data_IF_537439605613
#
_entry.id   IF_537439605613
#
_cell.length_a   1.000
_cell.length_b   1.000
_cell.length_c   1.000
_cell.angle_alpha   90.00
_cell.angle_beta   90.00
_cell.angle_gamma   90.00
#
_symmetry.space_group_name_H-M   'P 1'
#
loop_
_entity.id
_entity.type
_entity.pdbx_description
1 polymer ?
#
# COMPACT_ATOMS: atom_id res chain seq x y z
N UNK A 1 -37.51 30.34 -5.28
CA UNK A 1 -36.19 30.04 -5.83
C UNK A 1 -35.77 29.41 -5.12
N UNK A 2 -34.94 27.95 -5.33
CA UNK A 2 -34.22 27.33 -4.14
C UNK A 2 -32.60 27.37 -5.80
N UNK A 3 -31.79 28.15 -5.33
CA UNK A 3 -30.52 28.26 -5.88
C UNK A 3 -29.75 26.58 -5.27
N UNK A 4 -29.93 25.75 -6.20
CA UNK A 4 -29.17 24.58 -6.34
C UNK A 4 -27.69 24.69 -6.33
N UNK A 5 -27.22 24.30 -5.31
CA UNK A 5 -25.57 24.67 -5.31
C UNK A 5 -25.34 23.22 -6.07
N UNK A 6 -24.45 23.75 -7.21
CA UNK A 6 -23.90 22.84 -7.89
C UNK A 6 -22.55 22.31 -7.42
N UNK A 7 -22.60 21.53 -7.04
CA UNK A 7 -21.27 20.56 -6.06
C UNK A 7 -20.13 20.29 -6.92
N UNK A 8 -18.90 20.92 -7.11
CA UNK A 8 -18.14 20.91 -8.03
C UNK A 8 -17.05 19.74 -7.34
N UNK A 9 -17.92 18.27 -8.34
CA UNK A 9 -16.88 17.13 -8.40
C UNK A 9 -15.88 17.53 -9.00
N UNK A 10 -14.63 17.63 -8.60
CA UNK A 10 -13.56 17.69 -8.98
C UNK A 10 -12.31 17.48 -7.73
N UNK A 11 -11.25 16.96 -7.88
CA UNK A 11 -10.27 16.19 -6.97
C UNK A 11 -9.75 17.32 -6.44
N UNK A 12 -10.18 16.98 -5.04
CA UNK A 12 -9.82 18.12 -4.30
C UNK A 12 -8.35 18.09 -3.92
N UNK A 13 -7.80 19.38 -3.63
CA UNK A 13 -6.16 19.57 -3.89
C UNK A 13 -5.90 19.24 -2.63
N UNK A 14 -4.81 18.34 -2.05
CA UNK A 14 -4.45 17.93 -1.03
C UNK A 14 -3.99 18.93 -0.62
N UNK A 15 -4.26 19.76 1.08
CA UNK A 15 -3.32 20.48 2.00
C UNK A 15 -2.43 20.13 1.91
N UNK A 16 -0.98 20.66 1.99
CA UNK A 16 0.32 20.70 2.12
C UNK A 16 0.94 21.27 2.93
N UNK A 17 1.84 20.93 4.02
CA UNK A 17 2.64 21.58 5.16
C UNK A 17 4.52 20.80 4.78
N UNK A 18 5.27 21.92 5.20
CA UNK A 18 6.08 21.37 4.89
C UNK A 18 6.64 20.68 6.94
N UNK A 19 6.94 19.34 6.98
CA UNK A 19 7.22 19.23 8.16
C UNK A 19 8.95 18.61 7.97
N UNK A 20 9.90 19.24 9.25
CA UNK A 20 11.16 18.36 9.38
C UNK A 20 11.23 17.15 9.39
N UNK A 21 11.71 16.47 9.39
CA UNK A 21 11.76 14.99 9.32
C UNK A 21 13.09 14.33 9.86
N UNK A 22 14.46 15.18 9.53
CA UNK A 22 14.89 15.26 10.51
C UNK A 22 16.35 16.12 10.91
N UNK A 23 17.57 16.10 11.48
CA UNK A 23 18.45 17.54 12.15
C UNK A 23 19.33 17.49 10.63
N UNK A 24 19.48 18.64 10.15
CA UNK A 24 20.58 18.59 9.24
C UNK A 24 21.76 18.87 10.10
N UNK A 25 22.20 19.46 11.04
CA UNK A 25 22.99 19.93 11.33
C UNK A 25 23.80 18.92 12.10
N UNK A 26 23.00 17.61 12.25
CA UNK A 26 23.39 16.10 13.00
C UNK A 26 23.75 15.36 11.85
N UNK A 27 23.08 15.62 10.59
CA UNK A 27 23.99 14.98 9.33
C UNK A 27 25.43 15.40 9.18
N UNK A 28 25.45 16.73 8.84
CA UNK A 28 27.11 17.36 8.47
C UNK A 28 27.42 17.04 9.89
N UNK A 29 27.51 17.21 10.86
CA UNK A 29 28.52 16.69 12.02
C UNK A 29 29.01 15.29 11.88
N UNK A 30 27.92 14.11 11.38
CA UNK A 30 28.12 13.04 10.90
C UNK A 30 28.85 12.72 9.69
N UNK A 31 28.59 13.31 8.81
CA UNK A 31 29.95 13.53 7.67
C UNK A 31 30.84 13.61 7.49
N UNK A 32 31.42 14.93 8.39
CA UNK A 32 32.39 15.44 8.83
C UNK A 32 33.11 14.54 9.54
N UNK A 33 32.83 13.92 10.81
CA UNK A 33 33.50 12.93 11.17
C UNK A 33 34.07 11.47 10.33
N UNK A 34 33.51 11.04 9.12
CA UNK A 34 33.65 9.82 8.49
C UNK A 34 34.87 9.71 8.31
N UNK A 35 35.92 9.02 7.50
CA UNK A 35 37.37 9.23 6.74
C UNK A 35 36.65 9.13 5.39
N UNK A 36 37.66 9.49 4.65
CA UNK A 36 37.43 10.65 3.40
C UNK A 36 37.57 8.96 2.75
N UNK A 37 38.43 8.30 3.10
CA UNK A 37 37.91 6.60 2.17
C UNK A 37 37.58 5.47 2.83
N UNK A 38 36.74 5.70 3.70
CA UNK A 38 36.10 4.93 4.16
C UNK A 38 34.38 4.83 4.18
N UNK A 39 33.49 3.67 4.50
CA UNK A 39 31.89 4.00 3.72
C UNK A 39 31.64 5.25 3.22
N UNK A 40 31.56 4.98 1.98
CA UNK A 40 31.38 5.44 0.63
C UNK A 40 30.19 5.98 0.41
N UNK A 41 29.20 4.65 0.52
CA UNK A 41 27.64 4.12 0.70
C UNK A 41 27.03 5.34 1.80
N UNK A 42 27.56 5.12 3.14
CA UNK A 42 27.35 5.92 4.00
C UNK A 42 27.61 7.56 3.66
N UNK A 43 28.47 8.02 3.43
CA UNK A 43 28.89 9.33 2.63
C UNK A 43 27.78 9.80 1.64
N UNK A 44 27.62 8.86 0.66
CA UNK A 44 26.61 9.04 -0.69
C UNK A 44 25.35 9.27 0.25
N UNK A 45 24.97 8.47 1.32
CA UNK A 45 23.78 8.92 1.89
C UNK A 45 23.61 10.41 2.51
N UNK A 46 24.59 10.38 3.32
CA UNK A 46 24.77 11.83 4.05
C UNK A 46 24.58 12.94 3.36
N UNK A 47 25.57 13.09 2.14
CA UNK A 47 25.40 13.87 0.89
C UNK A 47 24.02 13.94 0.15
N UNK A 48 23.14 13.17 -0.20
CA UNK A 48 21.63 12.97 -0.56
C UNK A 48 20.60 13.73 1.12
N UNK A 49 20.90 13.02 1.91
CA UNK A 49 20.42 13.62 2.90
C UNK A 49 20.33 15.49 2.95
N UNK A 50 21.84 16.31 2.38
CA UNK A 50 21.82 17.46 2.83
C UNK A 50 21.32 17.94 1.41
N UNK A 51 22.01 17.59 0.62
CA UNK A 51 21.18 18.37 -0.85
C UNK A 51 19.66 17.84 -0.79
N UNK A 52 18.83 17.09 -0.41
CA UNK A 52 17.44 16.95 -0.64
C UNK A 52 16.97 17.82 0.65
N UNK A 53 17.85 18.25 1.73
CA UNK A 53 16.94 18.75 2.88
C UNK A 53 16.49 18.04 3.67
N UNK A 54 16.10 18.59 5.12
CA UNK A 54 15.24 17.99 6.23
C UNK A 54 13.59 17.84 5.90
N UNK A 55 13.06 18.93 4.74
CA UNK A 55 11.44 19.11 4.77
C UNK A 55 11.11 18.19 3.65
N UNK A 56 9.65 17.86 4.04
CA UNK A 56 9.06 16.95 3.43
C UNK A 56 7.34 17.22 3.42
N UNK A 57 6.60 17.27 2.61
CA UNK A 57 5.78 17.55 2.41
C UNK A 57 4.40 16.49 3.40
N UNK A 58 4.27 17.14 4.30
CA UNK A 58 2.91 16.49 4.94
C UNK A 58 1.57 17.06 4.49
N UNK A 59 0.49 16.06 3.89
CA UNK A 59 -0.70 15.96 3.31
C UNK A 59 -1.86 15.70 3.56
N UNK A 60 -2.64 16.12 3.52
CA UNK A 60 -4.25 16.03 4.15
C UNK A 60 -5.23 15.68 2.95
N UNK A 61 -6.11 15.50 2.82
CA UNK A 61 -7.24 16.19 1.92
C UNK A 61 -7.78 17.06 2.66
N UNK A 62 -8.21 18.12 1.93
CA UNK A 62 -8.64 19.56 1.56
C UNK A 62 -10.38 19.67 2.62
N UNK A 63 -10.97 18.83 2.67
CA UNK A 63 -12.14 18.09 3.10
C UNK A 63 -12.36 16.93 3.35
N UNK A 64 -13.33 16.36 3.60
CA UNK A 64 -14.06 14.98 3.57
C UNK A 64 -14.13 14.82 1.90
N UNK A 65 -13.22 13.50 1.78
CA UNK A 65 -13.36 13.44 0.32
C UNK A 65 -14.69 12.56 -0.30
N UNK A 66 -15.31 12.62 -1.72
CA UNK A 66 -16.37 12.21 -1.27
C UNK A 66 -15.59 10.26 -2.43
N UNK A 67 -16.58 8.82 -1.30
CA UNK A 67 -15.95 7.67 -1.55
C UNK A 67 -16.29 6.68 -1.32
N UNK A 68 -17.74 6.98 -2.46
CA UNK A 68 -19.19 6.47 -3.14
C UNK A 68 -18.01 5.43 -3.91
N UNK A 69 -17.20 5.93 -5.06
CA UNK A 69 -16.75 4.94 -6.08
C UNK A 69 -16.00 3.99 -5.38
N UNK A 70 -14.99 4.16 -3.84
CA UNK A 70 -14.03 3.88 -3.07
C UNK A 70 -14.90 2.57 -2.63
N UNK A 71 -16.26 2.82 -1.69
CA UNK A 71 -17.06 1.70 -1.10
C UNK A 71 -17.52 1.06 -2.53
N UNK A 72 -17.76 1.72 -3.61
CA UNK A 72 -18.29 0.50 -4.65
C UNK A 72 -17.14 -0.51 -5.07
N UNK A 73 -15.88 0.06 -5.33
CA UNK A 73 -14.46 -0.68 -5.85
C UNK A 73 -14.08 -1.56 -4.62
N UNK A 74 -14.43 -1.22 -3.48
CA UNK A 74 -13.96 -1.72 -2.33
C UNK A 74 -15.43 -2.75 -1.24
N UNK A 75 -16.03 -3.28 -1.94
CA UNK A 75 -17.34 -3.16 -1.00
C UNK A 75 -17.26 -4.06 0.07
N UNK A 76 -16.20 -4.66 -0.01
CA UNK A 76 -15.68 -5.70 1.69
C UNK A 76 -14.91 -4.44 2.38
N UNK A 77 -14.59 -3.97 2.12
CA UNK A 77 -13.85 -3.00 2.88
C UNK A 77 -14.61 -1.72 3.70
N UNK A 78 -15.79 -1.66 3.93
CA UNK A 78 -16.80 -0.60 4.31
C UNK A 78 -16.16 -0.49 5.67
N UNK A 79 -15.81 -1.40 6.61
CA UNK A 79 -15.63 -0.87 7.85
C UNK A 79 -14.29 -0.17 8.23
N UNK A 80 -13.24 -0.53 7.16
CA UNK A 80 -11.93 0.45 7.39
C UNK A 80 -12.46 1.60 6.41
N UNK A 81 -12.89 1.60 5.53
CA UNK A 81 -13.05 2.94 4.95
C UNK A 81 -13.78 3.71 5.97
N UNK A 82 -14.69 3.55 6.36
CA UNK A 82 -15.63 3.94 7.56
C UNK A 82 -14.78 4.75 8.40
N UNK A 83 -13.93 3.99 9.09
CA UNK A 83 -12.97 4.10 9.59
C UNK A 83 -12.13 5.75 9.34
N UNK A 84 -11.54 5.38 8.06
CA UNK A 84 -10.52 6.06 7.69
C UNK A 84 -11.77 7.33 7.17
N UNK A 85 -12.24 7.22 6.83
CA UNK A 85 -13.64 8.71 6.72
C UNK A 85 -13.57 9.44 7.70
N UNK A 86 -13.76 8.68 9.40
CA UNK A 86 -13.95 9.64 10.47
C UNK A 86 -12.84 10.23 11.01
N UNK A 87 -11.55 9.56 10.84
CA UNK A 87 -10.24 9.80 10.30
C UNK A 87 -10.16 11.32 10.09
N UNK A 88 -10.42 11.70 8.69
CA UNK A 88 -10.04 12.31 8.09
C UNK A 88 -11.26 13.74 8.16
N UNK A 89 -12.38 13.79 8.79
CA UNK A 89 -13.23 14.17 9.10
C UNK A 89 -12.97 14.76 10.58
N UNK A 90 -12.03 14.68 11.49
CA UNK A 90 -11.50 15.26 12.69
C UNK A 90 -10.49 16.17 11.89
N UNK A 91 -9.86 16.05 11.10
CA UNK A 91 -8.74 16.97 10.75
C UNK A 91 -9.47 17.67 9.97
N UNK A 92 -10.47 17.60 9.12
CA UNK A 92 -11.29 19.12 8.81
C UNK A 92 -11.39 20.20 9.09
N UNK A 93 -10.98 21.01 8.53
CA UNK A 93 -10.85 22.41 8.83
C UNK A 93 -10.27 22.82 9.76
N UNK A 94 -9.15 21.85 10.19
CA UNK A 94 -8.27 22.13 11.90
C UNK A 94 -6.65 22.19 11.08
N UNK A 95 -5.70 22.57 11.73
CA UNK A 95 -4.37 22.73 11.46
C UNK A 95 -3.45 21.68 12.10
N UNK A 96 -4.42 20.66 12.49
CA UNK A 96 -3.92 19.51 12.65
C UNK A 96 -3.51 18.42 11.27
N UNK A 97 -2.60 17.43 12.09
CA UNK A 97 -2.22 16.58 10.78
C UNK A 97 -3.69 15.48 10.83
N UNK A 98 -3.64 14.74 9.78
CA UNK A 98 -3.97 13.52 9.67
C UNK A 98 -3.69 12.63 10.02
N UNK A 99 -3.87 11.75 11.62
CA UNK A 99 -3.34 10.50 12.16
C UNK A 99 -4.47 9.44 11.71
N UNK A 100 -3.93 8.59 11.22
CA UNK A 100 -4.36 7.56 11.20
C UNK A 100 -3.55 5.99 11.76
N UNK A 101 -4.93 5.80 13.19
CA UNK A 101 -4.19 4.44 13.95
C UNK A 101 -3.48 3.14 12.48
N UNK A 102 -2.39 2.77 13.09
CA UNK A 102 -1.69 1.47 12.40
C UNK A 102 -2.90 0.63 11.96
N UNK A 103 -3.17 0.38 10.46
CA UNK A 103 -4.23 -0.70 10.13
C UNK A 103 -3.79 -2.27 10.09
N UNK A 104 -4.45 -3.04 10.19
CA UNK A 104 -4.41 -4.44 10.04
C UNK A 104 -5.67 -4.92 9.36
N UNK A 105 -5.07 -5.54 8.07
CA UNK A 105 -6.06 -5.69 7.14
C UNK A 105 -5.99 -7.66 7.29
N UNK A 106 -6.97 -8.31 8.23
CA UNK A 106 -6.78 -9.68 7.84
C UNK A 106 -7.47 -10.51 7.03
N UNK A 107 -7.27 -11.63 6.86
CA UNK A 107 -8.49 -12.26 5.79
C UNK A 107 -7.68 -12.75 4.60
N UNK A 108 -8.59 -13.40 3.91
CA UNK A 108 -7.76 -14.46 2.76
C UNK A 108 -6.85 -14.06 1.69
N UNK A 109 -5.59 -14.97 1.15
CA UNK A 109 -5.59 -13.75 0.02
C UNK A 109 -6.33 -13.79 -1.18
N UNK A 110 -5.69 -12.58 -1.73
CA UNK A 110 -6.63 -12.21 -2.98
C UNK A 110 -8.04 -11.64 -3.15
N UNK A 111 -8.51 -11.36 -1.73
CA UNK A 111 -9.57 -10.37 -1.64
C UNK A 111 -9.21 -8.83 -1.54
N UNK A 112 -8.21 -8.35 -2.78
CA UNK A 112 -7.56 -6.94 -2.08
C UNK A 112 -6.98 -5.77 -1.59
N UNK A 113 -6.33 -6.89 -0.45
CA UNK A 113 -5.77 -5.72 0.93
C UNK A 113 -4.68 -5.16 0.33
N UNK A 114 -3.92 -5.43 -0.66
CA UNK A 114 -2.82 -4.87 -1.07
C UNK A 114 -3.18 -3.43 -2.05
N UNK A 115 -4.44 -3.67 -2.84
CA UNK A 115 -5.19 -2.99 -3.45
C UNK A 115 -5.75 -1.75 -2.85
N UNK A 116 -7.00 -2.06 -1.90
CA UNK A 116 -6.94 -1.38 -0.64
C UNK A 116 -5.57 -0.07 -0.35
N UNK A 117 -4.58 -0.71 -0.14
CA UNK A 117 -3.55 0.30 0.65
C UNK A 117 -3.51 1.34 -0.40
N UNK A 118 -3.44 0.81 -1.85
CA UNK A 118 -3.06 1.64 -3.01
C UNK A 118 -3.72 2.42 -2.97
N UNK A 119 -5.23 2.40 -3.39
CA UNK A 119 -6.42 3.34 -3.55
C UNK A 119 -6.65 4.34 -1.96
N UNK A 120 -6.08 3.87 -0.83
CA UNK A 120 -5.70 5.10 0.32
C UNK A 120 -4.46 5.71 -0.04
N UNK A 121 -4.00 5.84 -0.50
CA UNK A 121 -2.32 6.09 -0.90
C UNK A 121 -2.76 7.48 -1.83
N UNK A 122 -3.67 7.18 -2.95
CA UNK A 122 -4.74 8.07 -3.81
C UNK A 122 -5.38 9.09 -3.10
N UNK A 123 -6.27 8.32 -2.14
CA UNK A 123 -7.23 9.14 -1.67
C UNK A 123 -6.65 10.32 -0.76
N UNK A 124 -5.94 10.20 0.13
CA UNK A 124 -4.75 11.10 0.83
C UNK A 124 -4.14 11.75 0.20
N UNK A 125 -3.75 11.53 -1.19
CA UNK A 125 -2.54 12.19 -1.77
C UNK A 125 -1.45 12.15 -1.70
N UNK A 126 -0.87 11.00 -1.11
CA UNK A 126 0.44 11.19 -0.48
C UNK A 126 1.26 9.76 -1.62
N UNK A 127 2.61 9.72 -1.13
CA UNK A 127 3.53 8.57 -1.23
C UNK A 127 2.85 7.01 -0.96
N UNK A 128 3.34 5.94 -1.85
CA UNK A 128 3.23 4.95 -1.23
C UNK A 128 4.71 3.93 -1.27
N UNK A 129 4.81 3.24 0.02
CA UNK A 129 6.11 2.19 0.53
C UNK A 129 5.49 0.85 0.55
N UNK A 130 6.11 -0.35 -0.12
CA UNK A 130 5.81 -1.59 -0.17
C UNK A 130 6.82 -2.49 0.33
N UNK A 131 6.51 -2.96 1.31
CA UNK A 131 7.90 -4.20 2.05
C UNK A 131 6.82 -5.35 2.31
N UNK A 132 7.01 -6.40 1.28
CA UNK A 132 6.64 -8.20 1.79
C UNK A 132 7.16 -8.72 2.58
N UNK A 133 6.61 -9.47 3.68
CA UNK A 133 7.47 -9.77 4.98
C UNK A 133 7.47 -10.97 4.23
N UNK A 134 7.05 -11.73 3.44
CA UNK A 134 7.07 -13.78 3.09
C UNK A 134 8.35 -13.38 2.33
N UNK A 135 8.93 -12.30 1.60
CA UNK A 135 9.90 -12.40 0.87
C UNK A 135 11.59 -12.34 2.07
N UNK A 136 11.35 -11.51 3.10
CA UNK A 136 12.42 -11.26 3.58
C UNK A 136 13.06 -12.53 4.40
N UNK A 137 14.41 -12.31 4.50
CA UNK A 137 15.38 -13.39 5.88
C UNK A 137 15.56 -12.63 6.76
N UNK A 138 15.11 -11.04 6.82
CA UNK A 138 15.64 -10.35 7.94
C UNK A 138 15.52 -8.65 8.38
N UNK A 139 15.12 -8.63 9.59
CA UNK A 139 14.63 -7.42 10.05
C UNK A 139 15.10 -6.17 9.03
N UNK A 140 16.24 -6.11 9.17
CA UNK A 140 16.89 -4.65 8.43
C UNK A 140 16.60 -4.02 6.99
N UNK A 141 15.55 -4.68 6.74
CA UNK A 141 14.69 -4.67 5.76
C UNK A 141 13.88 -3.09 6.04
N UNK A 142 13.19 -3.10 7.11
CA UNK A 142 12.52 -1.75 7.21
C UNK A 142 12.99 -0.94 8.30
N UNK A 143 14.62 -0.96 9.22
CA UNK A 143 15.62 -0.50 9.98
C UNK A 143 16.45 0.12 9.36
N UNK A 144 17.17 -0.97 7.98
CA UNK A 144 18.57 -0.42 7.60
C UNK A 144 19.24 -2.02 8.10
N UNK A 145 20.15 -2.21 7.45
CA UNK A 145 21.46 -3.00 7.16
C UNK A 145 22.50 -2.16 8.47
N UNK A 146 22.86 -2.24 9.69
CA UNK A 146 24.76 -1.70 9.88
C UNK A 146 25.72 -1.23 9.25
N UNK A 147 25.96 0.12 8.90
CA UNK A 147 26.69 0.43 7.83
C UNK A 147 28.47 -0.41 7.42
N UNK A 148 28.63 -1.31 8.80
CA UNK A 148 29.72 -2.28 8.89
C UNK A 148 29.61 -3.57 7.73
N UNK A 149 28.43 -3.44 7.53
CA UNK A 149 28.45 -4.66 6.76
C UNK A 149 28.80 -4.80 5.43
N UNK A 150 29.46 -5.32 4.43
CA UNK A 150 29.14 -5.04 3.31
C UNK A 150 28.27 -5.48 2.41
N UNK A 151 27.49 -4.61 1.73
CA UNK A 151 26.17 -4.39 0.70
C UNK A 151 25.37 -3.74 1.88
N UNK A 152 25.71 -3.09 3.21
CA UNK A 152 24.11 -2.81 3.90
C UNK A 152 24.01 -1.56 3.40
N UNK A 153 23.00 -1.10 3.83
CA UNK A 153 22.02 -0.16 3.08
C UNK A 153 20.73 0.52 4.09
N UNK A 154 20.39 1.95 3.90
CA UNK A 154 19.37 2.47 4.46
C UNK A 154 17.97 1.35 4.60
N UNK A 155 17.38 1.25 5.63
CA UNK A 155 15.74 0.37 5.30
C UNK A 155 14.60 1.02 4.76
N UNK A 156 13.89 0.49 4.21
CA UNK A 156 12.68 1.04 3.30
C UNK A 156 11.77 1.93 3.76
N UNK A 157 11.70 2.67 5.39
CA UNK A 157 11.22 3.88 6.17
C UNK A 157 12.16 4.62 6.21
N UNK A 158 13.46 4.69 6.02
CA UNK A 158 14.51 5.45 5.57
C UNK A 158 14.15 6.07 4.25
N UNK A 159 14.19 4.70 3.16
CA UNK A 159 13.99 5.34 1.63
C UNK A 159 12.57 5.72 1.60
N UNK A 160 11.42 5.71 2.20
CA UNK A 160 10.35 6.39 1.70
C UNK A 160 10.14 7.77 2.18
N UNK A 161 11.40 8.24 3.70
CA UNK A 161 10.80 9.59 4.34
C UNK A 161 12.12 10.50 3.63
N UNK A 162 13.23 9.95 3.32
CA UNK A 162 14.33 10.39 3.05
C UNK A 162 14.53 11.02 1.95
N UNK A 163 14.26 9.51 0.59
CA UNK A 163 14.43 9.60 -0.40
C UNK A 163 12.92 10.01 -1.28
N UNK A 164 11.64 9.80 -0.54
CA UNK A 164 10.43 9.96 -0.93
C UNK A 164 10.42 12.11 -0.57
N UNK A 165 9.16 12.04 -1.10
CA UNK A 165 8.30 13.62 -0.61
C UNK A 165 7.73 14.16 0.06
N UNK A 166 7.25 12.88 0.88
CA UNK A 166 6.23 12.75 2.13
C UNK A 166 7.09 12.66 3.10
N UNK A 167 6.26 13.58 4.59
CA UNK A 167 6.17 12.78 5.78
C UNK A 167 5.10 11.74 6.48
N UNK A 168 4.24 11.66 5.82
CA UNK A 168 3.09 10.53 5.90
C UNK A 168 3.18 9.87 4.84
N UNK A 169 3.98 8.64 4.27
CA UNK A 169 3.77 7.97 3.14
C UNK A 169 2.53 7.05 3.90
N UNK A 170 1.73 6.04 3.10
CA UNK A 170 1.25 5.14 3.27
C UNK A 170 2.43 3.72 3.19
N UNK A 171 2.95 3.34 4.28
CA UNK A 171 3.90 2.24 4.22
C UNK A 171 2.70 0.89 4.34
N UNK A 172 3.34 -0.05 3.18
CA UNK A 172 2.69 -1.05 3.19
C UNK A 172 3.51 -2.53 3.57
N UNK A 173 3.06 -3.21 4.85
CA UNK A 173 3.59 -3.97 5.46
C UNK A 173 3.27 -5.40 5.11
N UNK A 174 3.12 -5.77 4.10
CA UNK A 174 2.45 -7.53 3.28
C UNK A 174 3.12 -8.79 3.72
N UNK A 175 2.14 -9.09 4.15
CA UNK A 175 2.28 -10.63 4.96
C UNK A 175 2.68 -10.62 6.15
N UNK A 176 2.45 -9.96 6.91
CA UNK A 176 3.16 -9.87 8.16
C UNK A 176 3.31 -11.02 9.12
N UNK A 177 2.39 -12.01 9.06
CA UNK A 177 2.03 -13.47 9.37
C UNK A 177 3.36 -14.88 9.04
N UNK A 178 3.73 -14.63 7.62
CA UNK A 178 4.68 -14.71 6.99
C UNK A 178 6.34 -14.38 7.54
N UNK A 179 6.44 -13.42 7.98
CA UNK A 179 7.78 -13.03 8.58
C UNK A 179 8.01 -13.79 9.44
N UNK A 180 9.11 -14.82 8.68
CA UNK A 180 9.70 -15.73 9.11
C UNK A 180 11.36 -15.79 9.39
N UNK A 181 12.08 -15.74 10.73
CA UNK A 181 13.48 -15.58 10.65
C UNK A 181 14.32 -16.02 11.71
N UNK A 182 15.29 -17.11 12.27
CA UNK A 182 15.65 -17.02 13.53
C UNK A 182 15.51 -15.84 14.30
N UNK A 183 15.77 -16.18 15.90
CA UNK A 183 15.46 -15.55 16.71
C UNK A 183 16.41 -14.13 17.02
N UNK A 184 17.35 -14.49 16.45
CA UNK A 184 18.63 -13.10 16.36
C UNK A 184 18.30 -11.97 15.73
N UNK A 185 17.16 -12.17 14.71
CA UNK A 185 17.16 -10.99 13.38
C UNK A 185 15.17 -11.22 13.48
N UNK A 186 14.68 -10.78 14.39
CA UNK A 186 13.24 -10.33 14.20
C UNK A 186 12.67 -9.73 13.28
N UNK A 187 12.19 -10.33 12.26
CA UNK A 187 11.58 -9.07 11.32
C UNK A 187 10.75 -8.17 11.12
N UNK A 188 9.87 -7.94 12.54
CA UNK A 188 9.41 -7.46 13.05
C UNK A 188 9.45 -6.39 13.90
N UNK A 189 11.14 -6.79 14.92
CA UNK A 189 11.28 -6.21 15.41
C UNK A 189 11.24 -4.72 15.93
N UNK A 190 12.08 -4.13 14.58
CA UNK A 190 11.22 -2.60 14.19
C UNK A 190 10.25 -1.85 14.50
N UNK A 191 8.93 -2.70 13.81
CA UNK A 191 7.41 -2.48 13.77
C UNK A 191 7.05 -2.16 15.19
N UNK A 192 7.78 -2.27 16.05
CA UNK A 192 7.55 -1.93 17.41
C UNK A 192 7.02 -1.27 17.72
N UNK A 193 8.77 -0.65 17.52
CA UNK A 193 8.85 1.21 17.49
C UNK A 193 8.06 1.77 16.54
N UNK A 194 7.79 1.72 15.59
CA UNK A 194 7.71 2.30 14.33
C UNK A 194 5.85 2.31 14.10
N UNK A 195 5.42 1.62 14.78
CA UNK A 195 3.82 1.65 15.18
C UNK A 195 3.21 1.79 16.48
N UNK A 196 3.98 3.15 17.33
CA UNK A 196 3.61 3.76 18.36
C UNK A 196 4.34 5.22 17.69
N UNK A 197 3.17 5.75 18.22
CA UNK A 197 3.53 7.70 17.41
C UNK A 197 4.50 8.48 17.90
N UNK A 198 4.88 7.99 19.77
CA UNK A 198 5.80 8.73 20.62
C UNK A 198 7.35 8.31 19.84
N UNK A 199 7.54 7.20 20.18
CA UNK A 199 9.04 6.23 19.68
C UNK A 199 9.20 6.31 18.18
N UNK A 200 8.31 6.18 17.14
CA UNK A 200 8.22 6.57 16.06
C UNK A 200 8.73 7.83 15.56
N UNK A 201 8.63 8.81 16.40
CA UNK A 201 9.57 10.37 16.10
C UNK A 201 10.93 10.65 16.38
N UNK A 202 10.91 9.66 16.66
CA UNK A 202 13.06 9.20 16.76
C UNK A 202 12.93 8.08 16.14
N UNK A 203 12.87 7.27 15.36
CA UNK A 203 13.35 6.42 14.10
C UNK A 203 14.97 6.62 13.91
N UNK A 204 15.82 5.46 14.37
CA UNK A 204 17.13 5.59 13.65
C UNK A 204 17.08 4.48 12.93
N UNK A 205 17.33 4.78 11.26
CA UNK A 205 17.75 3.68 10.74
C UNK A 205 19.11 3.45 11.14
N UNK A 206 19.34 1.83 11.03
CA UNK A 206 20.48 1.17 11.51
C UNK A 206 21.82 1.20 10.71
N UNK A 207 22.08 1.78 9.28
CA UNK A 207 22.14 1.87 8.42
C UNK A 207 23.04 3.72 8.44
N UNK A 208 22.03 4.48 8.67
CA UNK A 208 22.41 5.99 8.54
C UNK A 208 22.69 6.53 10.06
N UNK A 209 22.31 5.81 11.17
CA UNK A 209 22.24 5.83 12.26
C UNK A 209 21.90 7.63 12.56
N UNK A 210 20.70 8.43 11.83
CA UNK A 210 20.41 9.49 11.87
C UNK A 210 18.99 8.97 12.66
N UNK A 211 18.71 10.13 13.19
CA UNK A 211 17.41 9.90 13.87
C UNK A 211 16.13 10.89 12.91
N UNK A 212 15.01 9.91 12.30
CA UNK A 212 14.45 10.31 11.18
C UNK A 212 12.65 10.03 12.22
N UNK A 213 12.01 11.27 11.79
CA UNK A 213 10.67 11.35 12.51
C UNK A 213 9.54 10.75 11.22
N UNK A 214 9.65 8.97 12.09
CA UNK A 214 8.32 8.37 11.25
C UNK A 214 6.91 8.67 11.62
N UNK A 215 6.81 9.47 12.66
CA UNK A 215 5.23 9.72 13.79
C UNK A 215 4.25 9.42 12.74
N UNK A 216 4.32 10.52 11.31
CA UNK A 216 3.36 10.55 10.76
C UNK A 216 3.48 9.76 9.41
N UNK A 217 4.23 8.78 9.73
CA UNK A 217 3.82 7.36 8.47
C UNK A 217 2.57 6.63 8.95
N UNK A 218 1.25 6.68 7.33
CA UNK A 218 0.19 5.95 7.91
C UNK A 218 0.43 4.37 7.54
N UNK A 219 0.40 3.63 8.39
CA UNK A 219 0.90 2.09 8.37
C UNK A 219 -0.34 1.35 7.60
N UNK A 220 0.01 -0.08 6.49
CA UNK A 220 -1.11 -0.55 6.18
C UNK A 220 -0.54 -1.98 6.37
N UNK A 221 -0.45 -2.89 7.27
CA UNK A 221 -0.48 -4.05 7.53
C UNK A 221 -0.96 -5.21 6.86
N UNK A 222 -0.76 -6.01 6.40
CA UNK A 222 -1.99 -7.49 5.75
C UNK A 222 -1.09 -8.92 6.29
N UNK A 223 -2.14 -9.55 6.67
CA UNK A 223 -2.07 -10.55 6.87
C UNK A 223 -3.26 -11.98 6.59
N UNK A 224 -2.93 -12.97 6.68
CA UNK A 224 -4.34 -13.92 6.43
C UNK A 224 -4.39 -15.03 7.66
N UNK A 225 -3.24 -14.72 9.15
CA UNK A 225 -3.51 -15.57 9.92
C UNK A 225 -2.93 -15.06 11.05
N UNK A 226 -4.08 -14.27 11.93
CA UNK A 226 -3.83 -13.25 13.02
C UNK A 226 -2.88 -14.42 14.24
N UNK A 227 -2.83 -15.07 14.54
CA UNK A 227 -2.31 -16.23 15.71
C UNK A 227 -0.50 -16.35 15.27
N UNK A 228 -0.09 -16.10 13.72
CA UNK A 228 1.39 -16.15 13.56
C UNK A 228 1.83 -14.51 14.17
N UNK A 229 0.62 -13.51 14.36
CA UNK A 229 1.59 -12.14 14.64
C UNK A 229 1.59 -11.66 16.56
N UNK A 230 2.68 -11.14 16.60
CA UNK A 230 2.96 -11.13 17.56
C UNK A 230 2.04 -10.43 18.76
N UNK A 231 1.76 -10.82 19.93
CA UNK A 231 0.98 -9.80 20.73
C UNK A 231 0.85 -8.54 20.64
N UNK A 232 2.21 -7.85 20.67
CA UNK A 232 2.31 -6.38 20.75
C UNK A 232 2.35 -5.90 19.60
N UNK A 233 2.29 -6.47 18.55
CA UNK A 233 1.81 -5.79 17.07
C UNK A 233 0.81 -5.58 17.32
N UNK A 234 -0.26 -6.69 17.75
CA UNK A 234 -1.63 -6.28 17.63
C UNK A 234 -2.22 -5.59 18.45
N UNK A 235 -1.45 -4.87 19.61
CA UNK A 235 -2.26 -4.60 20.89
C UNK A 235 -1.53 -3.00 20.33
N UNK A 236 -0.88 -2.65 19.04
CA UNK A 236 -0.85 -1.48 18.53
C UNK A 236 -1.60 -0.92 17.14
N UNK A 237 -2.45 -2.15 16.77
CA UNK A 237 -2.81 -1.94 15.39
C UNK A 237 -4.56 -2.13 15.41
N UNK A 238 -4.99 -1.57 14.61
CA UNK A 238 -6.63 -1.89 14.29
C UNK A 238 -6.88 -2.93 13.71
N UNK A 239 -7.28 -3.99 14.14
CA UNK A 239 -7.75 -4.95 12.96
C UNK A 239 -9.02 -4.92 12.32
N UNK A 240 -9.02 -4.93 10.85
CA UNK A 240 -9.94 -4.91 10.44
C UNK A 240 -10.08 -6.44 9.60
N UNK A 241 -10.83 -7.63 10.14
CA UNK A 241 -11.69 -9.03 9.13
C UNK A 241 -11.93 -8.50 7.91
N UNK A 242 -11.29 -8.69 6.79
CA UNK A 242 -11.49 -8.58 5.20
C UNK A 242 -11.98 -9.69 4.93
N UNK A 243 -13.35 -10.11 4.80
CA UNK A 243 -14.40 -11.22 4.17
C UNK A 243 -13.84 -11.16 2.51
N UNK A 244 -14.04 -12.68 1.92
CA UNK A 244 -14.32 -12.43 0.64
C UNK A 244 -15.51 -11.53 0.45
N UNK A 245 -15.89 -10.96 -0.88
CA UNK A 245 -16.73 -10.16 -1.94
C UNK A 245 -17.86 -11.16 -1.63
N UNK A 246 -19.45 -11.16 -1.07
CA UNK A 246 -20.46 -11.76 -1.80
C UNK A 246 -20.39 -11.39 -3.06
N UNK A 247 -21.05 -12.54 -3.30
CA UNK A 247 -21.72 -12.77 -4.94
C UNK A 247 -22.60 -11.17 -5.37
N UNK A 248 -22.88 -10.45 -4.85
CA UNK A 248 -23.20 -9.15 -5.89
C UNK A 248 -22.41 -8.38 -5.90
N UNK A 249 -21.09 -8.14 -5.03
CA UNK A 249 -19.79 -7.76 -4.73
C UNK A 249 -19.18 -7.75 -5.51
N UNK A 250 -18.79 -9.43 -5.63
CA UNK A 250 -18.20 -9.60 -6.89
C UNK A 250 -18.44 -9.74 -8.31
N UNK A 251 -19.65 -9.78 -8.89
CA UNK A 251 -20.05 -9.05 -9.95
C UNK A 251 -19.95 -7.73 -10.17
N UNK A 252 -20.53 -7.04 -9.17
CA UNK A 252 -19.70 -5.38 -9.39
C UNK A 252 -17.84 -5.20 -9.56
N UNK A 253 -16.82 -6.03 -8.81
CA UNK A 253 -15.83 -5.92 -8.97
C UNK A 253 -15.26 -6.80 -10.50
N UNK A 254 -16.15 -7.44 -11.02
CA UNK A 254 -15.99 -8.25 -11.96
C UNK A 254 -15.94 -7.23 -13.29
N UNK A 255 -17.20 -6.36 -13.48
CA UNK A 255 -17.82 -5.47 -14.19
C UNK A 255 -16.73 -4.09 -14.09
N UNK A 256 -16.71 -3.99 -13.20
CA UNK A 256 -15.21 -2.58 -12.76
C UNK A 256 -13.86 -3.34 -13.85
N UNK A 257 -13.26 -4.24 -13.48
CA UNK A 257 -12.30 -4.86 -13.92
C UNK A 257 -12.42 -4.72 -15.42
N UNK A 258 -13.39 -5.42 -15.93
CA UNK A 258 -13.79 -5.55 -17.45
C UNK A 258 -13.64 -4.01 -18.01
N UNK A 259 -14.68 -3.34 -17.52
CA UNK A 259 -14.16 -1.74 -17.99
C UNK A 259 -12.74 -1.33 -18.13
N UNK A 260 -11.92 -1.30 -16.76
CA UNK A 260 -10.45 -0.35 -16.87
C UNK A 260 -10.15 -1.63 -17.72
N UNK A 261 -10.27 -2.74 -18.00
CA UNK A 261 -8.86 -3.00 -18.91
C UNK A 261 -9.43 -2.68 -20.48
N UNK A 262 -10.50 -2.74 -20.56
CA UNK A 262 -11.03 -2.52 -21.55
C UNK A 262 -10.49 -0.67 -22.41
N UNK A 263 -10.40 -0.10 -21.41
CA UNK A 263 -10.23 1.59 -21.17
C UNK A 263 -8.73 1.29 -21.18
N UNK A 264 -8.11 0.24 -20.81
CA UNK A 264 -6.34 0.72 -20.51
C UNK A 264 -5.88 0.33 -21.89
N UNK A 265 -6.62 -0.54 -22.85
CA UNK A 265 -6.42 -1.01 -24.17
C UNK A 265 -6.36 -0.44 -25.70
N UNK A 266 -6.18 -0.14 -26.41
CA UNK A 266 -6.80 -0.09 -27.98
C UNK A 266 -7.25 -0.86 -28.35
N UNK A 267 -7.17 -2.36 -28.20
CA UNK A 267 -7.69 -3.33 -28.81
C UNK A 267 -9.53 -3.42 -27.79
N UNK A 268 -9.21 -2.98 -26.91
CA UNK A 268 -10.02 -2.83 -25.93
C UNK A 268 -11.48 -1.89 -26.94
N UNK A 269 -11.65 -1.08 -27.32
CA UNK A 269 -13.08 -0.22 -27.82
C UNK A 269 -13.23 -1.11 -28.89
N UNK A 270 -12.97 -2.22 -29.21
CA UNK A 270 -13.27 -3.46 -30.31
C UNK A 270 -14.63 -4.25 -29.67
N UNK A 271 -14.50 -4.10 -28.45
CA UNK A 271 -15.42 -5.03 -27.30
C UNK A 271 -16.77 -4.20 -26.97
N UNK A 272 -17.74 -4.76 -26.45
CA UNK A 272 -18.67 -4.24 -26.22
C UNK A 272 -18.62 -3.22 -24.27
N UNK A 273 -19.61 -2.03 -24.30
CA UNK A 273 -19.01 -1.29 -23.19
C UNK A 273 -19.16 -2.43 -21.89
N UNK A 274 -20.46 -3.01 -21.71
CA UNK A 274 -20.83 -4.28 -20.93
C UNK A 274 -20.47 -5.69 -21.60
N UNK A 275 -19.95 -6.76 -20.16
CA UNK A 275 -20.24 -7.91 -20.66
C UNK A 275 -21.41 -8.14 -20.11
N UNK A 276 -22.07 -9.68 -20.86
CA UNK A 276 -23.56 -10.22 -20.36
C UNK A 276 -23.45 -10.49 -19.22
N UNK A 277 -24.77 -10.32 -18.02
CA UNK A 277 -25.17 -11.03 -16.50
C UNK A 277 -24.36 -12.75 -16.41
N UNK A 278 -24.35 -13.50 -17.64
CA UNK A 278 -24.32 -14.33 -17.65
C UNK A 278 -21.99 -14.62 -17.74
N UNK A 279 -22.14 -13.82 -17.60
CA UNK A 279 -20.23 -13.82 -18.03
C UNK A 279 -19.99 -13.46 -16.78
N UNK A 280 -20.92 -12.28 -16.18
CA UNK A 280 -20.44 -11.85 -15.28
C UNK A 280 -20.51 -12.41 -14.00
N UNK A 281 -21.59 -13.67 -13.57
CA UNK A 281 -22.17 -14.13 -12.98
C UNK A 281 -20.67 -15.33 -12.47
N UNK A 282 -20.62 -15.71 -13.89
CA UNK A 282 -19.40 -17.13 -14.01
C UNK A 282 -18.24 -16.37 -13.46
N UNK A 283 -17.74 -14.76 -13.67
CA UNK A 283 -16.34 -14.37 -13.49
C UNK A 283 -16.84 -14.24 -11.74
N UNK A 284 -17.78 -14.14 -10.98
CA UNK A 284 -18.15 -13.60 -9.88
C UNK A 284 -17.73 -14.95 -8.73
N UNK A 285 -17.87 -16.05 -9.59
CA UNK A 285 -17.32 -17.31 -8.65
C UNK A 285 -15.87 -17.14 -8.49
N UNK A 286 -15.13 -16.25 -9.10
CA UNK A 286 -13.43 -16.47 -9.48
C UNK A 286 -12.90 -15.25 -7.89
N UNK A 287 -12.18 -15.47 -7.15
CA UNK A 287 -11.19 -14.52 -6.78
C UNK A 287 -10.56 -13.45 -6.83
N UNK A 288 -11.03 -12.22 -6.77
CA UNK A 288 -10.69 -11.40 -7.03
C UNK A 288 -9.35 -10.86 -7.72
N UNK A 289 -8.55 -11.59 -7.30
CA UNK A 289 -7.14 -11.98 -7.82
C UNK A 289 -7.02 -12.40 -9.18
N UNK A 290 -7.91 -13.53 -9.17
CA UNK A 290 -8.24 -14.43 -10.46
C UNK A 290 -9.04 -13.73 -11.25
N UNK A 291 -9.62 -12.96 -11.48
CA UNK A 291 -10.68 -12.01 -12.46
C UNK A 291 -10.06 -11.62 -12.84
N UNK A 292 -8.54 -10.46 -12.79
CA UNK A 292 -7.91 -9.97 -14.07
C UNK A 292 -7.80 -10.63 -14.89
N UNK A 293 -6.78 -11.87 -14.57
CA UNK A 293 -6.06 -12.75 -15.53
C UNK A 293 -7.12 -13.60 -16.55
N UNK A 294 -8.45 -13.73 -15.68
CA UNK A 294 -9.66 -15.19 -16.39
C UNK A 294 -10.08 -13.55 -17.55
N UNK A 295 -10.43 -12.67 -17.35
CA UNK A 295 -10.59 -11.26 -18.26
C UNK A 295 -9.75 -11.01 -19.28
N UNK A 296 -8.47 -11.07 -19.21
CA UNK A 296 -7.81 -11.19 -20.08
C UNK A 296 -7.19 -12.07 -21.06
N UNK A 297 -7.83 -13.45 -20.78
CA UNK A 297 -7.98 -14.58 -21.02
C UNK A 297 -9.43 -14.86 -22.13
N UNK A 298 -10.41 -14.15 -21.42
CA UNK A 298 -11.65 -13.85 -22.24
C UNK A 298 -11.45 -13.20 -23.64
N UNK A 299 -10.49 -11.94 -23.02
CA UNK A 299 -10.98 -11.04 -24.36
C UNK A 299 -9.83 -11.87 -25.60
N UNK A 300 -8.81 -12.49 -25.11
CA UNK A 300 -7.70 -13.29 -25.78
C UNK A 300 -8.55 -13.82 -26.88
N UNK A 301 -9.39 -15.11 -26.20
CA UNK A 301 -10.64 -15.95 -27.05
C UNK A 301 -11.47 -15.34 -27.54
N UNK A 302 -11.69 -14.65 -27.41
CA UNK A 302 -12.94 -13.99 -27.90
C UNK A 302 -12.63 -13.52 -29.35
N UNK A 303 -11.23 -12.66 -28.93
CA UNK A 303 -10.59 -11.49 -30.26
C UNK A 303 -10.19 -12.82 -31.20
N UNK A 304 -9.35 -14.50 -30.84
CA UNK A 304 -9.50 -15.11 -31.84
C UNK A 304 -10.69 -15.83 -32.77
N UNK A 305 -11.56 -16.17 -31.89
CA UNK A 305 -12.51 -16.12 -32.59
C UNK A 305 -13.75 -15.17 -33.30
N UNK A 306 -12.78 -13.97 -33.53
CA UNK A 306 -13.23 -13.03 -34.24
C UNK A 306 -14.40 -12.36 -33.79
N UNK A 307 -14.48 -12.22 -32.31
CA UNK A 307 -15.86 -11.41 -31.88
C UNK A 307 -15.49 -10.03 -31.27
N UNK A 308 -16.37 -9.71 -31.32
CA UNK A 308 -15.79 -7.74 -30.21
C UNK A 308 -17.00 -8.46 -28.81
N UNK A 309 -17.87 -9.31 -28.65
CA UNK A 309 -18.59 -9.69 -27.21
C UNK A 309 -17.84 -10.93 -26.65
N UNK A 310 -17.16 -10.70 -25.52
CA UNK A 310 -17.02 -12.32 -24.79
C UNK A 310 -18.40 -12.64 -24.47
N UNK A 311 -18.08 -14.27 -24.34
CA UNK A 311 -19.02 -15.43 -24.19
C UNK A 311 -18.33 -16.04 -22.83
N UNK A 312 -19.44 -16.79 -22.02
CA UNK A 312 -18.97 -17.68 -21.18
C UNK A 312 -18.04 -18.83 -21.66
N UNK A 313 -17.99 -19.09 -22.80
CA UNK A 313 -17.23 -20.07 -23.60
C UNK A 313 -15.23 -19.55 -23.57
N UNK A 314 -15.19 -18.20 -23.72
CA UNK A 314 -14.11 -17.67 -23.56
C UNK A 314 -13.21 -17.69 -22.59
N UNK A 315 -14.08 -17.84 -21.20
CA UNK A 315 -13.29 -17.94 -19.48
C UNK A 315 -13.32 -19.28 -19.61
N UNK A 316 -11.42 -18.96 -19.01
CA UNK A 316 -11.34 -20.19 -18.23
C UNK A 316 -12.24 -21.41 -17.52
N UNK A 317 -11.84 -22.56 -17.27
CA UNK A 317 -12.40 -23.45 -16.77
C UNK A 317 -12.37 -23.67 -15.11
N UNK A 318 -13.48 -23.43 -14.51
CA UNK A 318 -13.17 -23.70 -13.24
C UNK A 318 -12.22 -25.12 -12.36
N UNK A 319 -10.95 -24.31 -12.10
CA UNK A 319 -10.52 -25.50 -11.56
C UNK A 319 -8.78 -26.19 -12.47
N UNK A 320 -9.14 -25.52 -12.81
CA UNK A 320 -7.01 -25.87 -13.67
C UNK A 320 -6.54 -24.96 -13.17
N UNK A 321 -6.31 -25.55 -11.83
CA UNK A 321 -5.21 -25.55 -11.23
C UNK A 321 -4.10 -26.24 -11.83
N UNK A 322 -2.99 -24.87 -12.19
CA UNK A 322 -1.99 -25.34 -13.20
C UNK A 322 -0.87 -25.97 -12.15
N UNK A 323 -0.69 -27.39 -12.49
CA UNK A 323 0.36 -27.83 -11.62
C UNK A 323 1.53 -27.07 -11.72
N UNK A 324 2.25 -26.65 -10.62
CA UNK A 324 3.24 -26.17 -11.01
C UNK A 324 4.35 -26.68 -11.86
N UNK A 325 4.69 -26.46 -12.48
CA UNK A 325 5.65 -26.82 -13.86
C UNK A 325 7.32 -27.45 -12.50
N UNK A 326 7.13 -28.70 -11.98
CA UNK A 326 8.23 -29.08 -11.25
C UNK A 326 9.23 -29.36 -12.26
N UNK A 327 10.12 -28.57 -12.18
CA UNK A 327 11.20 -29.46 -12.62
C UNK A 327 11.86 -30.75 -11.64
N UNK A 328 11.67 -31.82 -11.98
CA UNK A 328 12.23 -32.76 -11.59
C UNK A 328 13.54 -32.91 -11.90
N UNK A 329 14.63 -32.74 -11.15
CA UNK A 329 16.00 -33.58 -11.05
C UNK A 329 16.05 -34.82 -10.70
#
# INVERSE_FOLDING_TARGET
MSQGAIACVGPRIPIARMRSIFNMAEVERKLAKLPEREHEALRGTYQRMLDKGPQRFQVKPSGLPVMDELYEELPNFHPVLDDVRRQIALCEDSGDALEITPLLLLGPPGVGKTHFARQLATLLGTGMGFVAMSSLTAGWVLSGASSQWKGARPGKVFEALVDGDYANPVMVVDEIDKAGGEACYDPLGSLYSLLEHDTAGNFTDEFAEVAVDASQVIWVATANDARAIPEPILNRVNVYEIEAPDAAAARRIAARLYAAIRGQHDWGRRFDETPSAAVLERMAELAPREMRRAWMTAFGNAKLAHRGTVLCEDLPEPGLKRNPIGFTH
#
